data_IF_233382255890
#
_entry.id   IF_233382255890
#
_cell.length_a   1.000
_cell.length_b   1.000
_cell.length_c   1.000
_cell.angle_alpha   90.00
_cell.angle_beta   90.00
_cell.angle_gamma   90.00
#
_symmetry.space_group_name_H-M   'P 1'
#
loop_
_entity.id
_entity.type
_entity.pdbx_description
1 polymer ?
#
# COMPACT_ATOMS: atom_id res chain seq x y z
N UNK A 1 7.72 -0.30 9.81
CA UNK A 1 7.72 1.34 8.99
C UNK A 1 6.27 1.85 9.72
N UNK A 2 5.82 3.03 9.91
CA UNK A 2 4.72 3.25 10.19
C UNK A 2 3.64 2.93 8.56
N UNK A 3 4.38 3.43 7.69
CA UNK A 3 2.97 3.60 6.71
C UNK A 3 2.88 2.24 6.19
N UNK A 4 3.79 1.11 6.24
CA UNK A 4 3.85 -0.21 5.61
C UNK A 4 2.52 -1.14 6.75
N UNK A 5 3.16 -0.20 7.98
CA UNK A 5 1.84 -1.24 8.94
C UNK A 5 1.11 -0.92 8.53
N UNK A 6 0.77 0.81 7.88
CA UNK A 6 -0.69 1.26 8.31
C UNK A 6 -1.10 1.53 6.53
N UNK A 7 -0.69 0.24 5.77
CA UNK A 7 -0.93 -0.23 4.63
C UNK A 7 -1.60 -1.51 4.80
N UNK A 8 -0.59 -2.13 6.03
CA UNK A 8 -1.84 -3.65 6.34
C UNK A 8 -3.34 -3.11 6.86
N UNK A 9 -2.93 -2.35 8.01
CA UNK A 9 -4.08 -2.27 8.54
C UNK A 9 -5.24 -1.77 7.55
N UNK A 10 -4.91 -0.64 6.64
CA UNK A 10 -6.04 -0.39 5.91
C UNK A 10 -6.48 -1.65 4.83
N UNK A 11 -5.45 -2.72 4.26
CA UNK A 11 -5.80 -3.60 3.35
C UNK A 11 -6.42 -4.41 4.16
N UNK A 12 -6.70 -4.90 5.56
CA UNK A 12 -7.50 -5.91 5.98
C UNK A 12 -8.90 -4.98 6.27
N UNK A 13 -8.79 -3.61 6.57
CA UNK A 13 -10.11 -3.39 6.90
C UNK A 13 -11.07 -2.62 5.31
N UNK A 14 -10.24 -2.67 4.44
CA UNK A 14 -10.77 -2.44 3.09
C UNK A 14 -11.81 -4.14 2.50
N UNK A 15 -10.64 -4.53 2.60
CA UNK A 15 -11.18 -6.18 2.13
C UNK A 15 -12.30 -6.41 3.12
N UNK A 16 -12.38 -6.08 4.27
CA UNK A 16 -13.58 -6.96 5.19
C UNK A 16 -14.96 -5.56 4.88
N UNK A 17 -14.45 -4.79 4.13
CA UNK A 17 -15.63 -4.10 3.70
C UNK A 17 -16.11 -4.17 2.30
N UNK A 18 -15.47 -5.18 2.21
CA UNK A 18 -15.90 -5.29 0.96
C UNK A 18 -15.42 -4.60 -0.55
N UNK A 19 -14.30 -4.36 -0.69
CA UNK A 19 -13.48 -3.74 -1.13
C UNK A 19 -12.39 -4.30 -1.67
N UNK A 20 -11.76 -4.23 -2.93
CA UNK A 20 -10.19 -4.96 -3.54
C UNK A 20 -9.38 -3.90 -2.87
N UNK A 21 -8.74 -3.82 -1.78
CA UNK A 21 -7.33 -3.48 -2.25
C UNK A 21 -6.37 -3.10 -2.23
N UNK A 22 -5.87 -4.30 -3.33
CA UNK A 22 -5.29 -4.55 -4.35
C UNK A 22 -4.82 -3.71 -5.66
N UNK A 23 -6.56 -3.46 -6.04
CA UNK A 23 -6.50 -2.79 -6.97
C UNK A 23 -6.76 -1.39 -6.68
N UNK A 24 -7.73 -0.95 -5.84
CA UNK A 24 -7.28 0.64 -5.20
C UNK A 24 -5.73 0.88 -4.53
N UNK A 25 -4.73 0.38 -4.02
CA UNK A 25 -3.37 0.56 -4.14
C UNK A 25 -2.87 0.39 -5.41
N UNK A 26 -3.16 -0.26 -6.35
CA UNK A 26 -2.57 -0.41 -7.68
C UNK A 26 -2.53 1.01 -8.11
N UNK A 27 -3.56 1.20 -8.41
CA UNK A 27 -4.63 2.70 -8.68
C UNK A 27 -3.81 3.77 -8.00
N UNK A 28 -3.81 4.00 -7.42
CA UNK A 28 -3.59 5.34 -6.18
C UNK A 28 -1.75 5.57 -6.16
N UNK A 29 -1.17 4.01 -6.20
CA UNK A 29 0.29 4.25 -6.43
C UNK A 29 0.92 4.17 -8.04
N UNK A 30 0.37 3.95 -8.80
CA UNK A 30 0.22 4.47 -10.05
C UNK A 30 1.24 5.77 -10.53
N UNK A 31 1.14 6.84 -9.79
CA UNK A 31 1.78 7.62 -9.74
C UNK A 31 3.42 7.39 -9.26
N UNK A 32 4.27 8.28 -9.89
CA UNK A 32 5.44 8.28 -9.62
C UNK A 32 6.00 8.62 -8.07
N UNK A 33 6.75 8.17 -7.10
CA UNK A 33 7.22 8.78 -6.83
C UNK A 33 7.65 9.96 -6.08
N UNK A 34 7.57 11.14 -5.60
CA UNK A 34 7.80 12.25 -5.64
C UNK A 34 9.50 13.02 -5.89
N UNK A 35 10.43 11.93 -5.39
CA UNK A 35 11.74 12.21 -5.73
C UNK A 35 12.90 11.73 -4.67
N UNK A 36 13.84 12.44 -4.37
CA UNK A 36 14.69 11.33 -2.89
C UNK A 36 14.14 11.93 -2.11
N UNK A 37 13.73 13.40 -1.06
CA UNK A 37 13.27 13.80 -0.11
C UNK A 37 12.39 12.74 0.36
N UNK A 38 10.98 12.33 -0.52
CA UNK A 38 9.91 11.55 -0.38
C UNK A 38 10.70 10.57 0.30
N UNK A 39 11.48 9.91 -0.88
CA UNK A 39 12.27 8.43 -0.30
C UNK A 39 12.87 8.26 0.69
N UNK A 40 13.95 9.35 1.15
CA UNK A 40 14.28 9.32 2.26
C UNK A 40 13.62 9.16 3.65
N UNK A 41 12.30 9.69 3.84
CA UNK A 41 11.23 9.34 4.68
C UNK A 41 10.01 8.41 4.20
N UNK A 42 9.48 8.16 3.28
CA UNK A 42 8.37 7.35 3.28
C UNK A 42 8.84 6.22 2.37
N UNK A 43 8.30 4.76 2.58
CA UNK A 43 9.13 3.72 2.24
C UNK A 43 8.48 3.79 0.02
N UNK A 44 8.87 3.08 -0.88
CA UNK A 44 8.72 3.43 -2.52
C UNK A 44 7.27 2.79 -2.66
N UNK A 45 5.89 3.47 -3.72
CA UNK A 45 5.16 2.79 -3.81
C UNK A 45 4.92 1.42 -4.37
N UNK A 46 6.19 0.79 -4.90
CA UNK A 46 6.24 -0.45 -5.27
C UNK A 46 6.51 -1.42 -3.61
N UNK A 47 6.95 -0.67 -2.91
CA UNK A 47 6.99 -1.56 -2.15
C UNK A 47 6.17 -1.41 -0.87
N UNK A 48 4.83 -0.74 -1.15
CA UNK A 48 3.65 -0.57 -0.69
C UNK A 48 2.83 -0.99 -1.12
N UNK A 49 2.24 -1.44 -2.52
CA UNK A 49 1.54 -1.92 -3.18
C UNK A 49 1.93 -3.53 -2.56
N UNK A 50 3.22 -3.78 -3.04
CA UNK A 50 3.56 -5.27 -2.46
C UNK A 50 3.36 -5.38 -1.27
N UNK A 51 3.51 -5.13 0.25
CA UNK A 51 2.64 -4.64 1.11
C UNK A 51 1.34 -5.14 1.08
N UNK A 52 0.39 -4.39 0.58
CA UNK A 52 -0.98 -4.45 0.25
C UNK A 52 -1.47 -5.94 -0.54
N UNK A 53 -0.50 -6.22 -1.69
CA UNK A 53 -0.30 -7.63 -2.51
C UNK A 53 -0.27 -8.64 -1.16
N UNK A 54 0.50 -8.31 -0.83
CA UNK A 54 1.17 -9.99 0.43
C UNK A 54 -0.34 -9.97 1.49
N UNK A 55 -0.55 -8.84 2.41
CA UNK A 55 -1.59 -8.96 3.05
C UNK A 55 -3.33 -9.06 2.41
N UNK A 56 -3.25 -8.74 1.53
CA UNK A 56 -5.07 -9.48 1.15
C UNK A 56 -4.47 -11.06 0.18
N UNK A 57 -3.32 -11.66 -0.31
CA UNK A 57 -3.63 -12.85 -0.31
C UNK A 57 -3.63 -13.90 1.08
N UNK A 58 -3.51 -12.75 1.89
CA UNK A 58 -3.28 -13.56 3.59
C UNK A 58 -5.02 -13.63 4.13
N UNK A 59 -5.72 -13.15 3.29
CA UNK A 59 -7.29 -13.05 4.05
C UNK A 59 -7.94 -14.18 4.10
#
# INVERSE_FOLDING_TARGET
DFELEADRLGTIIAARAGYDPLRGAEFFFRVPDPGDQFLGTHPPNAQRVEIVRQTAANL
#
